data_IF_053654098526
#
_entry.id   IF_053654098526
#
_cell.length_a   1.000
_cell.length_b   1.000
_cell.length_c   1.000
_cell.angle_alpha   90.00
_cell.angle_beta   90.00
_cell.angle_gamma   90.00
#
_symmetry.space_group_name_H-M   'P 1'
#
loop_
_entity.id
_entity.type
_entity.pdbx_description
1 polymer ?
#
# COMPACT_ATOMS: atom_id res chain seq x y z
N UNK A 1 4.99 -19.90 9.35
CA UNK A 1 3.97 -19.33 8.36
C UNK A 1 4.74 -20.50 6.63
N UNK A 2 3.87 -21.03 5.82
CA UNK A 2 4.31 -21.51 4.43
C UNK A 2 4.19 -19.79 3.64
N UNK A 3 5.55 -19.89 2.72
CA UNK A 3 5.34 -19.25 2.04
C UNK A 3 4.18 -18.75 1.19
N UNK A 4 3.35 -19.57 1.24
CA UNK A 4 2.05 -19.32 0.28
C UNK A 4 1.03 -18.55 0.86
N UNK A 5 0.97 -18.48 2.41
CA UNK A 5 0.26 -17.58 3.38
C UNK A 5 0.54 -16.38 2.40
N UNK A 6 1.94 -15.37 2.60
CA UNK A 6 2.59 -14.15 2.26
C UNK A 6 1.74 -13.75 1.40
N UNK A 7 1.78 -14.66 0.73
CA UNK A 7 2.03 -14.51 -1.37
C UNK A 7 0.12 -14.19 -1.36
N UNK A 8 -0.48 -14.77 -0.57
CA UNK A 8 -2.02 -14.74 -0.82
C UNK A 8 -2.05 -13.28 0.08
N UNK A 9 -1.50 -13.09 1.17
CA UNK A 9 -1.89 -11.76 2.07
C UNK A 9 -1.48 -10.77 1.04
N UNK A 10 -0.39 -10.88 0.18
CA UNK A 10 0.19 -9.79 -0.86
C UNK A 10 -0.87 -9.44 -1.92
N UNK A 11 -0.98 -10.56 -2.60
CA UNK A 11 -2.38 -10.89 -3.10
C UNK A 11 -3.48 -10.04 -2.80
N UNK A 12 -4.21 -10.32 -1.88
CA UNK A 12 -5.43 -9.66 -1.51
C UNK A 12 -5.45 -7.97 -1.01
N UNK A 13 -4.07 -8.00 0.02
CA UNK A 13 -3.35 -6.52 -0.31
C UNK A 13 -3.38 -5.42 -1.18
N UNK A 14 -2.84 -5.92 -2.29
CA UNK A 14 -2.70 -5.41 -3.81
C UNK A 14 -3.68 -5.08 -4.25
N UNK A 15 -4.86 -5.71 -4.42
CA UNK A 15 -6.06 -6.13 -5.08
C UNK A 15 -6.96 -4.86 -4.25
N UNK A 16 -6.92 -5.12 -3.07
CA UNK A 16 -7.97 -3.87 -2.36
C UNK A 16 -7.10 -2.69 -2.66
N UNK A 17 -5.57 -2.23 -2.50
CA UNK A 17 -5.11 -1.13 -2.77
C UNK A 17 -5.35 -0.54 -4.04
N UNK A 18 -5.54 -1.25 -5.03
CA UNK A 18 -5.90 -0.70 -6.41
C UNK A 18 -7.31 -0.29 -6.64
N UNK A 19 -8.29 -0.77 -5.52
CA UNK A 19 -9.85 -0.38 -5.41
C UNK A 19 -9.80 0.96 -5.37
N UNK A 20 -9.12 1.35 -4.34
CA UNK A 20 -8.47 2.84 -4.11
C UNK A 20 -8.46 3.46 -5.30
N UNK A 21 -9.06 4.54 -5.56
CA UNK A 21 -8.92 5.73 -7.00
C UNK A 21 -7.76 6.62 -6.14
N UNK A 22 -6.60 6.54 -6.43
CA UNK A 22 -5.79 7.58 -6.24
C UNK A 22 -4.82 8.13 -6.70
N UNK A 23 -5.65 8.46 -8.04
CA UNK A 23 -5.04 9.12 -9.02
C UNK A 23 -4.53 10.76 -9.03
N UNK A 24 -3.16 11.29 -9.26
CA UNK A 24 -2.85 12.38 -9.01
C UNK A 24 -2.41 13.36 -10.23
N UNK A 25 -2.33 14.29 -10.52
CA UNK A 25 -3.81 14.94 -10.05
C UNK A 25 -5.50 14.35 -9.77
N UNK A 26 -5.83 14.56 -8.70
CA UNK A 26 -5.52 15.55 -7.43
C UNK A 26 -5.02 15.32 -6.79
N UNK A 27 -4.60 13.90 -6.05
CA UNK A 27 -4.76 13.15 -5.06
C UNK A 27 -5.88 12.83 -4.12
N UNK A 28 -5.52 11.25 -3.80
CA UNK A 28 -6.66 10.80 -2.66
C UNK A 28 -6.24 9.74 -2.21
N UNK A 29 -4.78 10.27 -1.29
CA UNK A 29 -4.70 8.80 -0.84
C UNK A 29 -4.87 8.55 0.12
N UNK A 30 -5.90 9.53 1.05
CA UNK A 30 -6.39 9.39 2.89
C UNK A 30 -6.89 7.61 2.84
N UNK A 31 -7.79 7.60 2.30
CA UNK A 31 -8.50 6.17 2.46
C UNK A 31 -7.39 5.13 2.61
N UNK A 32 -6.70 4.96 1.44
CA UNK A 32 -5.65 3.71 0.69
C UNK A 32 -4.79 3.67 1.98
N UNK A 33 -3.91 4.98 2.59
CA UNK A 33 -3.46 5.27 3.88
C UNK A 33 -3.89 4.60 4.87
N UNK A 34 -5.15 5.06 5.55
CA UNK A 34 -5.72 4.58 6.50
C UNK A 34 -6.00 3.00 6.65
N UNK A 35 -6.42 2.58 5.31
CA UNK A 35 -6.65 1.09 5.30
C UNK A 35 -5.03 0.63 5.51
N UNK A 36 -4.16 1.10 4.90
CA UNK A 36 -2.53 0.38 4.81
C UNK A 36 -2.78 0.19 6.51
N UNK A 37 -2.61 1.60 7.41
CA UNK A 37 -2.53 1.98 8.84
C UNK A 37 -3.10 0.56 9.38
N UNK A 38 -3.78 0.89 9.53
CA UNK A 38 -5.25 -0.19 10.29
C UNK A 38 -4.26 -1.51 10.21
N UNK A 39 -3.89 -2.16 8.54
CA UNK A 39 -3.12 -3.17 8.16
C UNK A 39 -1.67 -3.86 8.85
N UNK A 40 -0.83 -2.43 8.91
CA UNK A 40 0.12 -2.43 9.64
C UNK A 40 0.12 -2.70 11.16
N UNK A 41 -1.01 -1.60 11.85
CA UNK A 41 -1.04 -1.60 13.32
C UNK A 41 -1.34 -2.99 13.72
N UNK A 42 -2.25 -3.67 13.13
CA UNK A 42 -2.82 -5.09 13.77
C UNK A 42 -1.48 -6.26 13.55
N UNK A 43 -0.33 -5.57 12.67
CA UNK A 43 0.89 -6.31 12.30
C UNK A 43 2.03 -6.19 13.95
N UNK A 44 1.25 -5.09 14.78
CA UNK A 44 2.05 -4.49 15.71
C UNK A 44 3.06 -2.94 15.29
N UNK A 45 2.74 -2.46 14.20
CA UNK A 45 3.57 -1.49 14.08
C UNK A 45 2.70 -0.25 14.57
N UNK A 46 3.44 0.67 14.92
CA UNK A 46 2.85 1.98 15.68
C UNK A 46 2.94 3.09 13.77
N UNK A 47 1.86 3.46 14.13
CA UNK A 47 0.95 3.67 12.74
C UNK A 47 0.71 5.48 13.10
N UNK A 48 1.47 6.59 11.91
CA UNK A 48 1.07 8.23 12.03
C UNK A 48 0.53 8.73 10.40
N UNK A 49 -0.39 9.19 10.47
CA UNK A 49 -0.51 9.48 8.78
C UNK A 49 -0.09 11.38 9.33
N UNK A 50 0.68 11.95 8.48
CA UNK A 50 1.31 13.19 8.28
C UNK A 50 1.33 13.80 6.97
N UNK A 51 0.65 14.68 7.09
CA UNK A 51 0.82 15.95 5.66
C UNK A 51 -0.18 16.97 5.70
N UNK A 52 0.34 18.18 5.13
CA UNK A 52 -0.39 19.10 5.30
C UNK A 52 -1.69 18.97 4.18
N UNK A 53 -1.86 18.61 3.59
CA UNK A 53 -3.28 17.97 2.63
C UNK A 53 -3.77 17.16 3.51
N UNK A 54 -4.91 17.66 3.75
CA UNK A 54 -5.83 16.13 4.62
C UNK A 54 -5.77 15.38 3.72
N UNK A 55 -6.48 15.19 2.20
CA UNK A 55 -6.38 14.11 1.51
C UNK A 55 -5.42 13.57 0.97
N UNK A 56 -4.64 14.06 1.19
CA UNK A 56 -2.56 13.44 0.93
C UNK A 56 -1.70 13.21 1.76
N UNK A 57 -2.19 12.42 2.94
CA UNK A 57 -1.29 12.45 3.96
C UNK A 57 -0.13 11.21 4.05
N UNK A 58 1.16 11.32 4.08
CA UNK A 58 1.74 10.84 4.28
C UNK A 58 1.74 9.36 5.43
N UNK A 59 1.62 8.03 5.57
CA UNK A 59 1.59 7.09 6.32
C UNK A 59 2.94 6.49 6.54
N UNK A 60 3.11 6.95 8.15
CA UNK A 60 4.83 6.26 8.65
C UNK A 60 4.47 5.71 9.72
N UNK A 61 5.20 4.48 9.33
CA UNK A 61 5.29 2.97 10.25
C UNK A 61 6.37 3.05 10.66
N UNK A 62 6.54 2.37 11.64
CA UNK A 62 7.56 1.75 13.00
C UNK A 62 6.90 0.67 13.28
N UNK A 63 8.26 -0.26 13.39
CA UNK A 63 7.98 -1.24 14.16
C UNK A 63 9.83 -1.49 14.97
N UNK A 64 9.75 -1.44 16.14
CA UNK A 64 10.82 -1.51 16.87
C UNK A 64 10.98 -3.02 17.22
N UNK A 65 12.21 -3.36 17.42
CA UNK A 65 12.89 -4.85 17.65
C UNK A 65 12.59 -4.99 19.20
N UNK A 66 11.97 -6.28 19.52
CA UNK A 66 11.88 -6.61 20.84
C UNK A 66 13.42 -6.18 21.89
N UNK A 67 13.36 -5.52 23.10
CA UNK A 67 14.22 -5.46 23.87
C UNK A 67 15.47 -4.74 23.31
N UNK A 68 15.08 -3.24 22.33
CA UNK A 68 15.43 -2.16 22.17
C UNK A 68 15.22 -0.81 22.93
N UNK A 69 15.04 -0.61 23.92
CA UNK A 69 15.08 0.17 24.66
C UNK A 69 16.17 1.93 24.21
N UNK A 70 16.66 1.39 23.42
CA UNK A 70 17.74 2.47 22.96
C UNK A 70 18.10 2.24 21.80
N UNK A 71 18.37 3.60 21.05
CA UNK A 71 18.57 4.34 19.90
C UNK A 71 20.14 3.45 19.47
N UNK A 72 20.44 2.97 20.31
CA UNK A 72 21.76 2.21 20.28
C UNK A 72 22.10 0.81 19.20
N UNK A 73 20.50 0.39 19.27
CA UNK A 73 20.27 -0.91 18.93
C UNK A 73 20.67 -1.54 17.61
N UNK A 74 21.25 -0.97 17.16
CA UNK A 74 21.23 -1.43 15.59
C UNK A 74 21.10 -0.27 14.14
N UNK A 75 21.42 -0.36 12.82
CA UNK A 75 20.68 0.30 12.10
C UNK A 75 19.53 0.01 11.68
N UNK A 76 18.96 0.88 10.90
CA UNK A 76 17.19 0.80 10.75
C UNK A 76 17.36 0.73 9.42
N UNK A 77 16.58 -0.03 9.49
CA UNK A 77 15.89 -0.34 7.77
C UNK A 77 14.74 0.40 6.83
N UNK A 78 14.37 1.55 6.35
CA UNK A 78 13.10 2.01 5.77
C UNK A 78 13.41 1.32 3.98
N UNK A 79 11.92 1.46 4.13
CA UNK A 79 11.12 1.11 2.63
C UNK A 79 10.28 2.63 2.56
N UNK A 80 10.37 3.03 1.56
CA UNK A 80 10.02 4.19 0.96
C UNK A 80 9.33 3.65 -0.23
N UNK A 81 8.04 4.17 -0.74
CA UNK A 81 6.80 3.72 -1.50
C UNK A 81 5.80 4.39 -1.23
N UNK A 82 5.24 4.88 -2.77
CA UNK A 82 4.03 5.87 -3.08
C UNK A 82 2.88 4.53 -3.48
N UNK A 83 1.67 5.33 -3.19
CA UNK A 83 0.19 4.71 -3.46
C UNK A 83 -1.21 5.91 -4.37
N UNK A 84 0.07 6.50 -5.03
CA UNK A 84 -0.71 7.65 -5.57
C UNK A 84 0.07 7.11 -7.04
N UNK A 85 -1.31 7.00 -7.88
CA UNK A 85 -1.07 6.76 -9.43
C UNK A 85 -1.25 7.75 -10.40
N UNK A 86 -0.61 7.80 -12.21
CA UNK A 86 -0.82 8.17 -12.96
C UNK A 86 -2.57 8.43 -13.36
N UNK A 87 -3.51 8.62 -14.03
CA UNK A 87 -4.70 8.33 -14.78
C UNK A 87 -4.72 7.56 -15.61
N UNK A 88 -5.82 7.01 -15.39
CA UNK A 88 -6.21 5.97 -16.42
C UNK A 88 -7.92 5.90 -17.02
N UNK A 89 -8.25 5.77 -18.30
CA UNK A 89 -9.11 5.60 -19.23
C UNK A 89 -9.60 4.48 -19.26
N UNK A 90 -10.94 4.04 -18.87
CA UNK A 90 -11.91 2.75 -18.30
C UNK A 90 -11.66 2.30 -19.50
N UNK A 91 -12.24 3.16 -20.58
CA UNK A 91 -12.63 2.64 -22.50
C UNK A 91 -11.22 2.57 -23.03
N UNK A 92 -10.15 2.53 -22.49
CA UNK A 92 -8.62 1.74 -22.94
C UNK A 92 -7.97 0.62 -22.59
N UNK A 93 -9.03 -0.06 -21.26
CA UNK A 93 -8.27 -1.40 -20.14
C UNK A 93 -9.52 -2.27 -20.98
N UNK A 94 -8.98 -3.92 -20.73
CA UNK A 94 -10.18 -4.75 -21.01
C UNK A 94 -10.72 -5.35 -19.98
N UNK A 95 -10.07 -4.82 -18.56
CA UNK A 95 -10.59 -4.83 -17.01
C UNK A 95 -10.52 -3.37 -16.34
N UNK A 96 -11.58 -3.45 -15.51
CA UNK A 96 -11.41 -1.97 -15.09
C UNK A 96 -10.70 -1.80 -14.31
N UNK A 97 -9.62 -0.40 -14.48
CA UNK A 97 -8.12 0.00 -13.87
C UNK A 97 -8.29 -0.15 -12.41
N UNK A 98 -9.68 -0.03 -11.66
CA UNK A 98 -10.06 0.44 -10.22
C UNK A 98 -10.71 -0.94 -9.89
N UNK A 99 -10.71 -2.12 -10.40
CA UNK A 99 -11.47 -3.56 -9.99
C UNK A 99 -10.49 -4.20 -8.86
N UNK A 100 -9.50 -4.01 -9.41
CA UNK A 100 -8.71 -5.12 -8.97
C UNK A 100 -8.82 -6.80 -8.78
N UNK A 101 -9.19 -6.76 -10.39
CA UNK A 101 -9.28 -8.25 -10.52
C UNK A 101 -8.33 -9.00 -10.35
N UNK A 102 -8.49 -10.71 -10.51
CA UNK A 102 -7.83 -11.48 -10.80
C UNK A 102 -8.04 -11.84 -11.81
N UNK A 103 -7.44 -12.09 -12.62
CA UNK A 103 -8.27 -12.90 -14.24
C UNK A 103 -6.83 -13.39 -15.13
N UNK A 104 -7.00 -14.34 -15.38
CA UNK A 104 -6.24 -15.41 -16.52
C UNK A 104 -4.55 -15.20 -15.88
N UNK A 105 -4.72 -15.62 -14.63
CA UNK A 105 -3.74 -15.71 -13.64
C UNK A 105 -2.61 -14.59 -13.83
N UNK A 106 -3.55 -12.99 -14.28
CA UNK A 106 -3.04 -11.61 -13.62
C UNK A 106 -3.98 -11.01 -12.69
N UNK A 107 -2.89 -10.26 -11.96
CA UNK A 107 -3.76 -8.75 -10.89
C UNK A 107 -4.12 -7.91 -11.81
N UNK A 108 -5.44 -7.00 -12.46
CA UNK A 108 -5.61 -5.95 -13.22
C UNK A 108 -5.88 -5.21 -12.61
N UNK A 109 -4.86 -3.85 -12.79
CA UNK A 109 -5.50 -2.44 -12.39
C UNK A 109 -4.27 -1.29 -12.62
N UNK A 110 -4.92 -0.29 -12.32
CA UNK A 110 -3.70 1.25 -11.77
C UNK A 110 -3.27 0.66 -10.90
N UNK A 111 -1.94 1.05 -11.09
CA UNK A 111 -1.12 0.73 -10.00
C UNK A 111 -0.69 -0.55 -9.26
N UNK A 112 -0.62 -1.38 -10.37
CA UNK A 112 -0.85 -3.20 -10.04
C UNK A 112 1.19 -3.16 -10.08
N UNK A 113 1.75 -2.82 -11.17
CA UNK A 113 3.02 -2.22 -11.30
C UNK A 113 3.69 -0.91 -10.76
N UNK A 114 3.25 0.25 -10.84
CA UNK A 114 3.90 1.25 -10.23
C UNK A 114 2.85 1.97 -9.24
N UNK A 115 3.18 2.07 -8.28
CA UNK A 115 3.63 0.78 -7.00
C UNK A 115 3.25 0.12 -5.92
N UNK A 116 1.58 0.18 -6.37
CA UNK A 116 1.28 -0.34 -4.98
C UNK A 116 1.47 -2.25 -5.11
N UNK A 117 2.07 -3.04 -6.14
CA UNK A 117 2.57 -4.07 -5.27
C UNK A 117 3.42 -4.19 -4.72
N UNK A 118 4.70 -3.63 -4.66
CA UNK A 118 5.90 -2.97 -4.02
C UNK A 118 5.16 -2.59 -2.62
N UNK A 119 3.96 -1.78 -2.39
CA UNK A 119 3.52 -1.47 -1.33
C UNK A 119 2.71 -2.89 -0.30
N UNK A 120 2.64 -3.68 -1.71
CA UNK A 120 1.76 -4.80 -0.90
C UNK A 120 2.65 -5.79 -0.41
N UNK A 121 3.84 -6.16 -1.34
CA UNK A 121 5.09 -7.03 -0.92
C UNK A 121 5.55 -6.64 0.41
#
# INVERSE_FOLDING_TARGET
>A
MSSNGHAAEAEELLSRLIRFNTVNPPGAEREAQEYLAGHLQSAGFECELLGAEPERPNLVARLRAEGAADAAAGPTLCYLGHVDTVLAHPEEWTHDPWSGEIADGFLWGRGALDMKSQVAA
#
